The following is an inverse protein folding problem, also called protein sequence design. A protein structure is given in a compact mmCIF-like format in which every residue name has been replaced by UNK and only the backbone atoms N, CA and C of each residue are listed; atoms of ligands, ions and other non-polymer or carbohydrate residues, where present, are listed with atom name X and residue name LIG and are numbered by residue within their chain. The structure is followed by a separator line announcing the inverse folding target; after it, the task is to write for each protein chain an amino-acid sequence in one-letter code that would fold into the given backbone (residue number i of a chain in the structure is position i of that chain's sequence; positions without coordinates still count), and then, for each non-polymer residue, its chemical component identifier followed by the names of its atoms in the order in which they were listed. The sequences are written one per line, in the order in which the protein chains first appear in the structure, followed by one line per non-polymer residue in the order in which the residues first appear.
data_IF_342852358287
#
_entry.id   IF_342852358287
#
_cell.length_a   1.000
_cell.length_b   1.000
_cell.length_c   1.000
_cell.angle_alpha   90.00
_cell.angle_beta   90.00
_cell.angle_gamma   90.00
#
_symmetry.space_group_name_H-M   'P 1'
#
loop_
_entity.id
_entity.type
_entity.pdbx_description
1 polymer ?
#
# COMPACT_ATOMS: atom_id res chain seq x y z
N UNK A 1 -26.10 19.89 -20.41
CA UNK A 1 -25.12 19.09 -19.71
C UNK A 1 -24.47 19.48 -19.14
N UNK A 2 -24.41 19.96 -17.51
CA UNK A 2 -23.28 20.43 -17.10
C UNK A 2 -22.19 19.03 -16.38
N UNK A 3 -21.19 19.01 -17.09
CA UNK A 3 -20.58 17.76 -16.65
C UNK A 3 -20.06 18.32 -15.04
N UNK A 4 -20.79 17.11 -14.42
CA UNK A 4 -20.49 17.28 -12.79
C UNK A 4 -18.92 17.37 -12.90
N UNK A 5 -18.23 18.40 -12.20
CA UNK A 5 -16.28 18.21 -12.12
C UNK A 5 -16.38 16.57 -11.35
N UNK A 6 -15.53 15.56 -11.93
CA UNK A 6 -15.45 14.37 -11.34
C UNK A 6 -14.33 14.79 -10.41
N UNK A 7 -14.87 14.67 -8.80
CA UNK A 7 -13.72 14.81 -8.11
C UNK A 7 -12.85 13.71 -7.76
N UNK A 8 -11.47 13.42 -7.46
CA UNK A 8 -10.11 12.99 -7.47
C UNK A 8 -11.01 12.14 -6.52
N UNK A 9 -11.27 10.67 -6.58
CA UNK A 9 -11.17 9.62 -5.43
C UNK A 9 -10.07 9.81 -4.48
N UNK A 10 -10.31 9.40 -3.34
CA UNK A 10 -9.84 9.27 -1.96
C UNK A 10 -9.18 8.01 -2.09
N UNK A 11 -8.32 7.37 -1.64
CA UNK A 11 -7.63 6.08 -1.14
C UNK A 11 -8.24 5.61 0.16
N UNK A 12 -9.33 4.98 0.55
CA UNK A 12 -9.68 4.50 2.05
C UNK A 12 -8.61 3.58 2.58
N UNK A 13 -7.64 2.94 2.04
CA UNK A 13 -6.88 2.29 2.12
C UNK A 13 -6.73 1.41 3.79
N UNK A 14 -6.42 2.70 4.38
CA UNK A 14 -6.47 2.94 6.14
C UNK A 14 -7.52 3.31 6.78
N UNK A 15 -8.87 3.57 6.08
CA UNK A 15 -10.03 4.17 6.58
C UNK A 15 -10.44 3.30 8.14
N UNK A 16 -10.57 4.17 9.13
CA UNK A 16 -11.03 3.35 10.15
C UNK A 16 -12.65 3.91 10.29
N UNK A 17 -13.53 2.90 10.92
CA UNK A 17 -14.34 3.28 11.69
C UNK A 17 -14.57 4.90 13.04
N UNK A 18 -15.44 5.53 12.64
CA UNK A 18 -15.24 6.91 14.12
C UNK A 18 -16.20 6.34 15.10
N UNK A 19 -16.85 5.30 15.35
CA UNK A 19 -17.30 4.95 16.12
C UNK A 19 -16.95 3.66 16.98
N UNK A 20 -15.98 2.46 16.24
CA UNK A 20 -15.59 1.66 16.31
C UNK A 20 -14.06 1.69 16.43
N UNK A 21 -13.03 2.52 16.58
CA UNK A 21 -12.08 2.82 16.99
C UNK A 21 -11.23 2.43 16.08
N UNK A 22 -10.26 1.20 16.14
CA UNK A 22 -9.13 1.25 15.06
C UNK A 22 -9.58 -0.21 14.41
N UNK A 23 -10.74 -0.35 14.22
CA UNK A 23 -11.65 -1.59 13.19
C UNK A 23 -11.40 -0.53 11.71
N UNK A 24 -10.94 -1.88 10.43
CA UNK A 24 -11.03 -0.57 8.89
C UNK A 24 -12.59 -0.84 8.80
N UNK A 25 -12.58 0.36 7.56
CA UNK A 25 -14.09 -0.29 7.48
C UNK A 25 -14.49 -1.35 6.14
N UNK A 26 -15.94 -1.60 5.97
CA UNK A 26 -15.41 -2.77 4.58
C UNK A 26 -14.72 -2.35 3.15
N UNK A 27 -14.68 -0.78 3.08
CA UNK A 27 -14.19 -0.53 1.85
C UNK A 27 -12.19 -0.61 1.93
N UNK A 28 -12.13 -0.18 3.39
CA UNK A 28 -10.55 -0.24 3.74
C UNK A 28 -10.20 -1.78 2.84
N UNK A 29 -10.94 -2.86 4.54
CA UNK A 29 -10.55 -4.29 3.93
C UNK A 29 -10.64 -4.36 2.83
N UNK A 30 -11.48 -4.62 1.77
CA UNK A 30 -11.59 -4.97 0.27
C UNK A 30 -10.50 -4.19 -0.39
N UNK A 31 -10.24 -2.86 -0.15
CA UNK A 31 -9.02 -2.31 -1.22
C UNK A 31 -8.00 -3.23 -0.92
N UNK A 32 -7.95 -3.44 0.65
CA UNK A 32 -6.24 -3.78 0.91
C UNK A 32 -6.48 -6.06 0.75
N UNK A 33 -8.00 -6.48 0.46
CA UNK A 33 -7.64 -7.50 -0.28
C UNK A 33 -7.52 -7.80 -1.26
N UNK A 34 -8.03 -6.63 -2.59
CA UNK A 34 -7.60 -6.58 -3.74
C UNK A 34 -6.28 -6.46 -3.91
N UNK A 35 -5.35 -5.38 -3.22
CA UNK A 35 -3.90 -4.98 -3.68
C UNK A 35 -2.97 -6.02 -3.25
N UNK A 36 -3.36 -6.94 -1.51
CA UNK A 36 -2.58 -8.40 -1.67
C UNK A 36 -2.96 -9.20 -2.67
N UNK A 37 -4.12 -9.45 -2.98
CA UNK A 37 -4.43 -10.43 -4.01
C UNK A 37 -3.47 -10.43 -4.72
N UNK A 38 -3.35 -8.83 -5.96
CA UNK A 38 -2.82 -8.55 -6.67
C UNK A 38 -0.98 -8.63 -6.89
N UNK A 39 -0.34 -8.15 -5.60
CA UNK A 39 0.89 -8.68 -5.39
C UNK A 39 1.31 -10.00 -5.21
N UNK A 40 0.62 -11.17 -4.61
CA UNK A 40 0.77 -12.18 -4.56
C UNK A 40 0.40 -12.83 -5.64
N UNK A 41 -1.04 -12.81 -6.48
CA UNK A 41 -1.25 -14.04 -7.53
C UNK A 41 0.17 -13.36 -8.63
N UNK A 42 0.62 -14.26 -9.65
CA UNK A 42 0.94 -14.26 -10.74
C UNK A 42 0.19 -14.59 -12.15
N UNK A 43 -0.99 -15.59 -11.61
CA UNK A 43 -1.54 -15.92 -13.16
C UNK A 43 -2.29 -14.97 -13.58
N UNK A 44 -2.40 -14.48 -14.74
CA UNK A 44 -3.37 -13.34 -15.49
C UNK A 44 -4.75 -13.90 -15.06
N UNK A 45 -5.57 -14.84 -15.44
CA UNK A 45 -6.55 -15.74 -15.18
C UNK A 45 -7.14 -15.96 -13.60
N UNK A 46 -6.45 -15.61 -12.97
CA UNK A 46 -6.71 -15.17 -11.25
C UNK A 46 -6.48 -13.73 -10.95
N UNK A 47 -6.27 -12.72 -11.97
CA UNK A 47 -6.39 -11.37 -11.73
C UNK A 47 -7.62 -10.66 -12.31
N UNK A 48 -8.26 -11.07 -13.22
CA UNK A 48 -9.82 -10.66 -13.52
C UNK A 48 -10.56 -10.28 -12.51
N UNK A 49 -11.40 -8.87 -12.44
CA UNK A 49 -12.87 -8.98 -11.42
C UNK A 49 -13.60 -10.18 -10.81
N UNK A 50 -13.55 -10.86 -11.19
CA UNK A 50 -14.05 -11.90 -11.03
C UNK A 50 -13.28 -13.09 -10.33
N UNK A 51 -11.81 -12.82 -10.77
CA UNK A 51 -11.42 -13.97 -9.71
C UNK A 51 -11.35 -13.51 -8.61
N UNK A 52 -10.71 -12.19 -8.70
CA UNK A 52 -10.48 -11.41 -7.54
C UNK A 52 -11.94 -11.25 -6.53
N UNK A 53 -12.96 -11.46 -7.02
CA UNK A 53 -13.65 -11.70 -6.14
C UNK A 53 -14.25 -13.15 -5.47
N UNK A 54 -14.09 -13.76 -6.25
CA UNK A 54 -14.37 -15.44 -5.59
C UNK A 54 -13.38 -16.16 -4.66
N UNK A 55 -11.86 -14.78 -4.87
CA UNK A 55 -11.17 -15.50 -4.11
C UNK A 55 -11.12 -14.74 -2.52
N UNK A 56 -11.56 -13.23 -2.16
CA UNK A 56 -12.39 -12.38 -1.57
C UNK A 56 -13.37 -13.06 -0.93
N UNK A 57 -14.13 -13.88 -1.31
CA UNK A 57 -15.37 -13.81 -0.78
C UNK A 57 -15.08 -14.98 -0.52
N UNK A 58 -13.84 -16.04 -0.59
CA UNK A 58 -13.85 -17.28 0.32
C UNK A 58 -12.82 -17.08 1.34
N UNK A 59 -12.10 -16.31 1.08
CA UNK A 59 -10.86 -15.72 2.42
C UNK A 59 -11.73 -14.84 3.47
N UNK A 60 -13.16 -14.19 2.88
CA UNK A 60 -14.11 -13.51 4.00
C UNK A 60 -15.07 -14.42 4.28
N UNK A 61 -15.24 -15.76 4.11
CA UNK A 61 -16.06 -16.63 4.28
C UNK A 61 -17.77 -16.32 3.84
N UNK A 62 -18.12 -15.58 2.65
CA UNK A 62 -19.13 -14.96 2.29
C UNK A 62 -19.31 -15.57 0.79
N UNK A 63 -20.05 -14.87 0.25
CA UNK A 63 -20.76 -15.60 -1.22
C UNK A 63 -19.90 -14.28 -2.10
N UNK A 64 -19.50 -14.57 -3.31
CA UNK A 64 -19.38 -13.90 -4.38
C UNK A 64 -19.92 -12.44 -4.46
N UNK A 65 -21.46 -13.15 -4.73
CA UNK A 65 -21.96 -11.99 -5.04
C UNK A 65 -22.63 -11.03 -4.30
N UNK A 66 -22.18 -11.16 -3.07
CA UNK A 66 -22.32 -10.31 -1.82
C UNK A 66 -21.09 -8.90 -2.32
N UNK A 67 -19.87 -9.05 -2.64
CA UNK A 67 -18.67 -8.41 -2.37
C UNK A 67 -18.46 -7.85 -3.91
N UNK A 68 -18.92 -8.79 -5.15
CA UNK A 68 -18.81 -8.35 -6.22
C UNK A 68 -19.01 -7.03 -6.84
N UNK A 69 -19.98 -6.31 -6.77
CA UNK A 69 -20.06 -4.85 -6.62
C UNK A 69 -19.50 -4.07 -6.30
N UNK A 70 -19.08 -3.94 -4.59
CA UNK A 70 -17.86 -3.35 -3.94
C UNK A 70 -16.47 -3.30 -4.55
N UNK A 71 -16.12 -4.42 -4.57
CA UNK A 71 -14.95 -4.75 -5.91
C UNK A 71 -14.50 -4.04 -7.43
N UNK A 72 -15.91 -4.46 -7.92
CA UNK A 72 -16.11 -3.01 -9.12
C UNK A 72 -15.68 -1.93 -8.65
N UNK A 73 -17.07 -1.26 -8.17
CA UNK A 73 -16.84 0.13 -7.62
C UNK A 73 -15.33 0.52 -7.12
N UNK A 74 -14.80 -0.33 -6.28
CA UNK A 74 -13.18 0.14 -5.69
C UNK A 74 -12.37 -0.16 -6.74
N UNK A 75 -12.07 -0.92 -7.93
CA UNK A 75 -11.44 -0.70 -9.01
C UNK A 75 -11.60 0.15 -10.08
N UNK A 76 -12.88 -0.02 -10.24
CA UNK A 76 -12.80 1.31 -11.61
C UNK A 76 -13.32 3.02 -10.93
N UNK A 77 -13.58 3.28 -9.97
CA UNK A 77 -14.03 3.83 -9.44
C UNK A 77 -12.63 4.78 -8.59
N UNK A 78 -12.09 4.12 -8.15
CA UNK A 78 -10.85 4.47 -7.21
C UNK A 78 -9.54 3.64 -7.50
N UNK A 79 -8.96 2.69 -7.43
CA UNK A 79 -7.60 1.96 -7.49
C UNK A 79 -7.26 2.42 -8.97
N UNK A 80 -8.27 1.96 -10.32
CA UNK A 80 -7.56 2.36 -11.69
C UNK A 80 -7.26 4.06 -11.96
N UNK A 81 -8.39 5.08 -11.36
CA UNK A 81 -8.60 6.18 -11.84
C UNK A 81 -7.23 7.17 -10.60
N UNK A 82 -6.66 6.21 -9.21
CA UNK A 82 -5.64 6.68 -8.68
C UNK A 82 -4.04 6.29 -8.89
N UNK A 83 -4.01 5.33 -10.52
CA UNK A 83 -2.97 4.74 -10.52
C UNK A 83 -2.12 3.77 -9.75
N UNK A 84 -3.15 3.06 -8.86
CA UNK A 84 -3.06 2.50 -7.80
C UNK A 84 -2.83 0.66 -8.70
N UNK A 85 -3.58 0.78 -9.45
CA UNK A 85 -3.82 -0.37 -10.68
C UNK A 85 -4.66 -0.30 -11.68
N UNK A 86 -3.51 -0.91 -12.57
CA UNK A 86 -3.38 -0.76 -14.26
C UNK A 86 -4.04 -1.82 -14.88
N UNK A 87 -4.45 -2.24 -16.05
CA UNK A 87 -4.72 -3.68 -16.86
C UNK A 87 -3.90 -4.15 -17.18
N UNK A 88 -3.31 -5.01 -17.12
CA UNK A 88 -2.08 -5.63 -17.58
C UNK A 88 -2.25 -6.55 -18.46
N UNK A 89 -3.90 -6.51 -19.45
CA UNK A 89 -3.86 -7.05 -20.74
C UNK A 89 -5.05 -7.97 -20.80
N UNK A 90 -5.20 -8.52 -21.25
CA UNK A 90 -6.61 -9.19 -21.96
C UNK A 90 -6.77 -10.52 -22.64
N UNK A 91 -7.19 -11.77 -21.74
CA UNK A 91 -7.44 -12.50 -20.94
C UNK A 91 -8.49 -12.87 -23.26
N UNK A 92 -8.16 -14.21 -23.78
CA UNK A 92 -9.28 -14.27 -24.94
C UNK A 92 -10.46 -15.15 -24.68
N UNK A 93 -11.69 -15.06 -24.93
CA UNK A 93 -12.86 -15.79 -24.31
C UNK A 93 -13.34 -16.41 -25.61
N UNK A 94 -13.64 -17.45 -25.87
CA UNK A 94 -14.70 -18.32 -26.74
C UNK A 94 -15.77 -18.29 -26.85
N UNK A 95 -16.22 -18.19 -25.43
CA UNK A 95 -17.74 -18.36 -25.27
C UNK A 95 -18.27 -16.96 -24.57
N UNK A 96 -19.77 -16.52 -24.49
CA UNK A 96 -20.09 -15.37 -24.15
C UNK A 96 -20.22 -14.39 -24.59
N UNK A 97 -21.01 -13.12 -24.22
CA UNK A 97 -21.07 -12.27 -24.87
C UNK A 97 -19.99 -11.26 -26.15
N UNK A 98 -20.69 -11.49 -27.19
CA UNK A 98 -19.28 -11.31 -28.69
C UNK A 98 -18.62 -9.92 -28.47
N UNK A 99 -19.07 -8.90 -27.81
CA UNK A 99 -18.25 -7.89 -27.65
C UNK A 99 -16.54 -8.25 -26.77
N UNK A 100 -17.15 -9.18 -25.69
CA UNK A 100 -16.24 -9.38 -24.43
C UNK A 100 -15.25 -10.76 -25.30
N UNK A 101 -15.80 -11.47 -26.34
CA UNK A 101 -15.07 -12.33 -27.55
C UNK A 101 -14.11 -10.74 -28.41
N UNK A 102 -14.42 -10.26 -28.81
CA UNK A 102 -13.98 -9.89 -29.38
C UNK A 102 -12.89 -8.75 -28.85
N UNK A 103 -13.00 -8.39 -27.66
CA UNK A 103 -11.88 -7.46 -26.54
C UNK A 103 -11.20 -8.22 -25.78
N UNK A 104 -11.62 -9.57 -25.16
CA UNK A 104 -11.17 -10.02 -24.26
C UNK A 104 -11.68 -9.29 -22.62
N UNK A 105 -10.92 -10.33 -21.59
CA UNK A 105 -11.41 -9.81 -20.19
C UNK A 105 -10.54 -9.38 -19.62
N UNK A 106 -10.33 -8.11 -19.07
CA UNK A 106 -8.90 -7.61 -18.48
C UNK A 106 -8.71 -8.39 -17.20
N UNK A 107 -7.49 -8.19 -17.22
CA UNK A 107 -6.58 -8.62 -15.43
C UNK A 107 -5.92 -7.53 -15.32
N UNK A 108 -5.91 -7.34 -14.32
CA UNK A 108 -4.78 -6.33 -13.25
C UNK A 108 -3.87 -6.60 -12.84
N UNK A 109 -2.81 -5.42 -12.58
CA UNK A 109 -1.73 -5.54 -11.79
C UNK A 109 -1.33 -4.09 -11.47
N UNK A 110 -0.74 -4.41 -10.21
CA UNK A 110 -0.19 -3.18 -9.43
C UNK A 110 0.97 -2.25 -9.80
N UNK A 111 0.19 -0.92 -10.38
CA UNK A 111 1.42 0.21 -10.47
C UNK A 111 2.47 0.19 -9.18
N UNK A 112 3.69 0.54 -9.98
CA UNK A 112 4.39 1.82 -8.99
C UNK A 112 3.63 1.99 -7.65
N UNK A 113 2.75 2.73 -7.63
CA UNK A 113 2.39 3.40 -7.19
C UNK A 113 1.52 2.33 -5.65
N UNK A 114 0.80 1.09 -6.81
CA UNK A 114 0.25 0.40 -5.99
C UNK A 114 1.11 -0.47 -4.97
N UNK A 115 2.18 -1.05 -5.63
CA UNK A 115 3.24 -1.96 -4.98
C UNK A 115 3.98 -1.13 -3.63
N UNK A 116 4.07 0.35 -3.87
CA UNK A 116 4.30 1.40 -2.47
C UNK A 116 2.72 0.81 -1.28
N UNK A 117 1.89 1.33 -2.24
CA UNK A 117 0.35 0.61 -1.06
C UNK A 117 1.07 -0.77 -1.03
N UNK A 118 1.35 -1.77 -1.61
CA UNK A 118 1.06 -3.31 -1.12
C UNK A 118 2.51 -3.10 0.08
N UNK A 119 3.14 -2.39 -0.32
CA UNK A 119 4.42 -2.28 0.80
C UNK A 119 3.81 -1.56 1.96
N UNK A 120 2.72 -0.69 2.20
CA UNK A 120 2.52 -0.39 3.62
C UNK A 120 1.37 -1.22 4.38
N UNK A 121 0.88 -2.04 3.52
CA UNK A 121 -0.49 -3.29 4.13
C UNK A 121 -0.02 -4.12 5.53
N UNK A 122 1.06 -4.98 4.92
CA UNK A 122 1.54 -5.86 5.25
C UNK A 122 2.71 -5.90 6.60
N UNK A 123 2.33 -7.14 7.40
CA UNK A 123 2.94 -7.94 8.58
C UNK A 123 4.79 -7.63 7.69
N UNK A 124 5.97 -7.14 8.24
CA UNK A 124 7.16 -7.12 7.94
C UNK A 124 7.56 -8.76 8.27
N UNK A 125 8.42 -9.39 7.09
CA UNK A 125 9.04 -10.77 7.27
C UNK A 125 9.99 -10.21 6.24
N UNK A 126 11.01 -11.48 6.48
CA UNK A 126 12.52 -11.83 5.32
C UNK A 126 11.79 -11.71 4.00
N UNK A 127 11.22 -12.42 3.07
CA UNK A 127 11.05 -12.12 1.92
C UNK A 127 10.53 -10.75 1.85
N UNK A 128 9.15 -10.00 2.44
CA UNK A 128 8.64 -8.36 2.51
C UNK A 128 9.83 -7.70 2.83
N UNK A 129 10.84 -7.60 3.43
CA UNK A 129 12.28 -6.72 3.91
C UNK A 129 12.61 -6.75 1.68
N UNK A 130 13.05 -8.35 1.34
CA UNK A 130 13.47 -8.19 0.08
C UNK A 130 13.05 -7.56 -0.77
N UNK A 131 11.39 -7.54 -0.83
CA UNK A 131 10.97 -7.07 -2.19
C UNK A 131 10.45 -5.86 -1.77
N UNK A 132 10.75 -5.37 -1.03
CA UNK A 132 10.85 -3.74 -0.63
C UNK A 132 12.20 -3.30 -0.80
N UNK A 133 13.25 -3.84 -0.23
CA UNK A 133 14.29 -3.42 -1.03
C UNK A 133 14.58 -3.44 -2.42
N UNK A 134 14.53 -4.67 -3.27
CA UNK A 134 13.76 -4.55 -4.55
C UNK A 134 13.38 -3.51 -5.47
N UNK A 135 12.30 -2.85 -4.33
CA UNK A 135 11.69 -1.95 -5.06
C UNK A 135 12.08 -0.99 -5.13
N UNK A 136 12.97 -0.47 -3.84
CA UNK A 136 13.21 0.71 -3.53
C UNK A 136 14.64 1.18 -4.35
N UNK A 137 15.32 -0.09 -4.80
CA UNK A 137 16.76 -0.02 -6.32
C UNK A 137 15.64 0.21 -7.26
N UNK A 138 14.54 0.31 -8.14
CA UNK A 138 13.98 0.50 -8.91
C UNK A 138 14.32 2.23 -9.40
N UNK A 139 14.83 2.55 -9.93
CA UNK A 139 15.20 4.48 -10.48
C UNK A 139 13.53 4.68 -10.77
N UNK A 140 12.57 4.40 -11.23
CA UNK A 140 11.14 5.12 -11.20
C UNK A 140 10.29 5.52 -9.68
N UNK A 141 11.16 4.55 -8.90
CA UNK A 141 10.39 5.06 -7.61
C UNK A 141 10.95 6.47 -6.82
N UNK A 142 12.39 7.10 -6.81
CA UNK A 142 12.77 8.09 -6.47
C UNK A 142 14.19 8.55 -7.27
N UNK A 143 13.78 9.51 -7.81
CA UNK A 143 15.31 10.48 -7.89
C UNK A 143 16.72 10.74 -7.14
N UNK A 144 16.20 10.72 -6.23
CA UNK A 144 16.87 11.16 -4.91
C UNK A 144 17.61 9.90 -4.26
N UNK A 145 18.97 9.79 -4.88
CA UNK A 145 19.83 8.84 -4.13
C UNK A 145 20.02 8.72 -2.96
N UNK A 146 19.85 10.00 -2.23
CA UNK A 146 20.33 9.52 -1.02
C UNK A 146 19.37 9.33 0.19
N UNK A 147 17.58 9.97 -0.46
CA UNK A 147 16.80 8.92 0.24
C UNK A 147 16.70 7.71 -0.03
N UNK A 148 16.84 7.36 -1.05
CA UNK A 148 17.14 5.98 -1.62
C UNK A 148 17.91 5.21 -0.64
N UNK A 149 19.20 5.70 -0.68
CA UNK A 149 19.99 4.77 0.20
C UNK A 149 19.83 4.59 1.89
N UNK A 150 19.65 6.19 2.61
CA UNK A 150 18.77 5.95 3.95
C UNK A 150 17.48 5.21 3.99
N UNK A 151 16.78 4.44 3.16
CA UNK A 151 15.34 4.17 3.54
C UNK A 151 15.96 2.41 3.31
N UNK A 152 16.79 2.63 2.36
CA UNK A 152 17.35 0.59 2.25
C UNK A 152 18.32 0.51 3.72
N UNK A 153 19.09 1.63 3.81
CA UNK A 153 19.82 1.10 5.27
C UNK A 153 18.98 1.13 6.71
N UNK A 154 17.84 2.14 6.63
CA UNK A 154 16.71 1.88 7.38
C UNK A 154 16.33 0.46 7.40
N UNK A 155 15.63 0.25 6.48
CA UNK A 155 15.17 -0.99 5.86
C UNK A 155 15.78 -2.54 6.46
N UNK A 156 16.92 -2.71 6.31
CA UNK A 156 18.08 -3.16 6.85
C UNK A 156 17.88 -3.43 8.33
N UNK A 157 18.05 -2.51 9.34
CA UNK A 157 18.09 -2.04 10.72
C UNK A 157 16.91 -2.04 11.51
N UNK A 158 15.95 -1.70 10.76
CA UNK A 158 14.92 -0.99 11.51
C UNK A 158 13.87 -1.10 10.65
N UNK A 159 13.52 -2.50 10.12
CA UNK A 159 12.53 -2.52 9.11
C UNK A 159 10.68 -2.49 9.69
N UNK A 160 10.68 -2.34 10.76
CA UNK A 160 9.41 -1.96 11.45
C UNK A 160 8.68 -0.23 11.06
N UNK A 161 10.34 0.42 11.45
CA UNK A 161 10.05 1.81 11.07
C UNK A 161 9.77 2.40 9.66
N UNK A 162 10.57 1.36 8.91
CA UNK A 162 10.08 2.01 7.71
C UNK A 162 8.68 1.34 6.94
N UNK A 163 8.12 0.20 7.55
CA UNK A 163 6.77 0.03 7.28
C UNK A 163 5.50 1.45 7.83
N UNK A 164 5.76 1.80 9.40
CA UNK A 164 5.38 2.51 10.05
C UNK A 164 5.51 3.62 8.84
N UNK A 165 6.67 4.30 8.38
CA UNK A 165 7.13 5.08 7.88
C UNK A 165 6.02 5.39 6.43
N UNK A 166 6.23 4.32 5.84
CA UNK A 166 5.56 3.81 4.39
C UNK A 166 3.72 3.69 4.84
N UNK A 167 3.31 3.41 5.80
CA UNK A 167 1.66 3.48 6.35
C UNK A 167 1.42 5.23 6.37
N UNK A 168 2.45 5.81 6.78
CA UNK A 168 2.09 7.20 7.63
C UNK A 168 2.42 7.79 6.27
N UNK A 169 3.06 7.64 5.22
CA UNK A 169 3.00 8.12 3.78
C UNK A 169 1.84 8.15 3.07
N UNK A 170 0.76 6.73 2.76
CA UNK A 170 -0.06 6.40 2.55
C UNK A 170 -1.18 7.05 2.64
N UNK A 171 -1.51 7.02 4.38
CA UNK A 171 -2.48 7.76 5.15
C UNK A 171 -2.53 9.32 4.28
N UNK A 172 -1.21 9.67 4.68
CA UNK A 172 -1.43 11.07 4.15
C UNK A 172 -1.70 11.85 2.60
N UNK A 173 -0.98 10.18 2.02
CA UNK A 173 -1.83 10.76 0.56
C UNK A 173 -3.58 10.46 0.60
N UNK A 174 -3.88 9.71 1.13
CA UNK A 174 -5.21 9.31 2.10
C UNK A 174 -6.25 10.66 2.52
N UNK A 175 -5.09 11.22 2.97
CA UNK A 175 -6.31 12.82 3.43
C UNK A 175 -5.27 13.51 2.23
N UNK A 176 -5.38 13.77 1.74
CA UNK A 176 -4.78 14.49 0.41
C UNK A 176 -3.92 15.78 0.83
N UNK A 177 -2.58 15.18 1.52
CA UNK A 177 -1.75 16.07 2.40
C UNK A 177 -0.27 15.79 1.37
N UNK A 178 -0.31 14.80 0.79
CA UNK A 178 0.69 14.21 -0.43
C UNK A 178 -0.16 14.09 -1.42
N UNK A 179 0.07 14.98 -2.57
CA UNK A 179 -0.58 14.71 -3.95
C UNK A 179 -0.24 13.37 -4.95
N UNK A 180 0.90 13.00 -4.85
CA UNK A 180 1.17 11.54 -5.81
C UNK A 180 2.10 10.51 -5.16
N UNK A 181 1.96 9.51 -4.75
CA UNK A 181 2.79 8.37 -4.00
C UNK A 181 3.95 8.11 -4.58
N UNK A 182 4.21 8.53 -6.00
CA UNK A 182 5.21 8.44 -7.06
C UNK A 182 5.48 9.55 -7.78
N UNK A 183 6.57 10.09 -7.82
CA UNK A 183 8.04 9.42 -7.17
C UNK A 183 8.08 9.90 -5.69
N UNK A 184 8.99 8.98 -4.96
CA UNK A 184 8.87 8.69 -3.37
C UNK A 184 9.99 10.08 -3.11
N UNK A 185 9.33 10.85 -2.52
CA UNK A 185 10.75 12.71 -2.45
C UNK A 185 10.38 12.71 -1.26
N UNK A 186 11.40 13.39 -1.04
CA UNK A 186 11.86 13.99 0.91
C UNK A 186 11.22 15.15 1.41
N UNK A 187 9.77 15.77 0.81
CA UNK A 187 9.30 16.66 0.55
C UNK A 187 7.60 16.00 0.65
N UNK A 188 7.60 14.82 0.37
CA UNK A 188 5.90 14.07 0.42
C UNK A 188 6.60 13.18 1.91
N UNK A 189 8.16 12.80 2.17
CA UNK A 189 8.48 12.41 3.20
C UNK A 189 8.05 12.58 4.38
N UNK A 190 8.31 14.43 4.18
CA UNK A 190 8.12 15.14 5.60
C UNK A 190 6.86 15.54 5.84
N UNK A 191 6.20 15.45 4.88
CA UNK A 191 4.50 15.77 5.24
C UNK A 191 3.63 14.46 5.34
N UNK A 192 4.59 13.58 5.38
CA UNK A 192 3.59 11.85 6.14
C UNK A 192 4.65 11.91 7.49
N UNK A 193 5.57 12.75 8.15
CA UNK A 193 5.59 13.26 9.86
C UNK A 193 5.22 13.21 10.30
N UNK A 194 4.10 12.65 11.11
CA UNK A 194 3.21 12.56 12.48
C UNK A 194 3.43 12.57 14.06
N UNK A 195 3.02 12.71 14.96
CA UNK A 195 3.33 12.76 16.01
C UNK A 195 4.65 11.25 16.69
N UNK A 196 4.00 10.06 16.10
CA UNK A 196 4.33 9.26 16.17
C UNK A 196 5.48 9.09 15.74
N UNK A 197 6.22 9.37 14.30
CA UNK A 197 7.28 9.63 13.68
C UNK A 197 8.37 10.75 14.26
N UNK A 198 7.89 11.71 14.45
CA UNK A 198 8.50 12.84 15.21
C UNK A 198 9.13 11.57 16.94
N UNK A 199 8.41 11.63 17.31
CA UNK A 199 9.12 10.98 18.95
C UNK A 199 10.07 9.87 18.28
N UNK A 200 9.80 8.66 17.73
CA UNK A 200 10.71 8.32 17.26
C UNK A 200 11.70 9.12 16.74
N UNK A 201 11.73 9.91 15.92
CA UNK A 201 13.10 10.72 15.43
C UNK A 201 14.17 11.11 16.51
N UNK A 202 12.98 11.81 17.63
CA UNK A 202 13.68 12.39 18.58
C UNK A 202 14.43 11.42 19.61
N UNK A 203 13.97 9.90 19.57
CA UNK A 203 14.64 9.01 20.23
C UNK A 203 15.85 8.52 19.99
N UNK A 204 15.91 8.61 18.62
CA UNK A 204 16.92 8.16 17.27
C UNK A 204 17.90 9.25 17.54
N UNK A 205 17.74 10.41 17.43
CA UNK A 205 19.06 11.64 16.98
C UNK A 205 19.66 11.88 18.59
N UNK A 206 18.20 11.85 19.80
CA UNK A 206 18.46 12.00 21.10
C UNK A 206 19.64 10.54 21.52
N UNK A 207 19.43 9.52 21.41
CA UNK A 207 20.03 8.57 21.38
C UNK A 207 21.34 8.43 20.80
N UNK A 208 21.35 8.78 19.77
CA UNK A 208 22.58 8.89 18.87
C UNK A 208 23.88 9.95 19.44
N UNK A 209 23.01 10.40 20.35
CA UNK A 209 24.46 12.25 20.76
C UNK A 209 24.96 11.48 21.96
N UNK A 210 24.61 10.56 22.21
CA UNK A 210 25.15 9.77 24.02
C UNK A 210 26.57 8.98 23.32
N UNK A 211 26.97 9.14 24.60
CA UNK A 211 28.60 8.79 24.65
C UNK A 211 28.29 6.90 24.65
N UNK A 212 29.12 5.87 24.44
CA UNK A 212 28.90 4.03 24.79
C UNK A 212 28.80 4.56 25.91
N UNK A 213 29.05 4.69 27.27
CA UNK A 213 28.69 4.30 28.60
C UNK A 213 27.28 4.79 29.19
N UNK A 214 26.58 5.89 28.26
CA UNK A 214 25.25 6.43 28.42
C UNK A 214 24.23 5.34 27.63
N UNK A 215 24.80 4.69 26.85
CA UNK A 215 24.14 4.05 25.30
C UNK A 215 23.82 2.48 26.37
N UNK A 216 24.58 2.02 26.85
CA UNK A 216 24.32 1.12 27.84
C UNK A 216 23.48 0.62 28.34
N UNK A 217 22.95 1.51 29.37
CA UNK A 217 21.97 1.18 30.52
C UNK A 217 20.76 1.13 29.67
N UNK A 218 21.24 2.30 28.55
CA UNK A 218 19.22 2.36 28.01
C UNK A 218 19.10 1.30 27.15
N UNK A 219 19.43 1.00 26.09
CA UNK A 219 19.60 -0.70 25.83
C UNK A 219 19.38 -1.68 26.52
N UNK A 220 19.83 -1.70 27.27
CA UNK A 220 19.65 -2.39 28.79
C UNK A 220 18.24 -2.58 29.01
N UNK A 221 17.84 -1.17 29.60
CA UNK A 221 16.47 -1.25 30.03
C UNK A 221 15.35 -1.27 28.71
N UNK A 222 15.46 -1.30 27.59
CA UNK A 222 14.57 -1.29 26.69
C UNK A 222 14.76 -3.02 25.95
N UNK A 223 15.54 -3.84 26.63
CA UNK A 223 15.73 -5.12 26.19
C UNK A 223 14.92 -5.69 27.17
N UNK A 224 14.68 -5.39 28.41
CA UNK A 224 13.52 -5.80 29.60
C UNK A 224 12.33 -5.64 29.14
N UNK A 225 11.91 -4.47 29.08
CA UNK A 225 10.39 -3.92 28.60
C UNK A 225 9.83 -4.68 27.86
N UNK A 226 10.51 -4.78 25.97
CA UNK A 226 10.13 -5.49 25.18
C UNK A 226 10.38 -7.02 24.89
#
# INVERSE_FOLDING_TARGET
MLKAKKTTPKLPVFQTFKTKGKEFTGEAMRQQGIITHLITETLPTRRTRTAIAHRLAEKNNTTWQNIYSGIFRDLDEILLPLGIVEEGGRLPIKRGPKALQDQGVPYYQLTDSGLLVAASLSEINKERIKIMADFFERNSISKDKDLKKSILTLLDVAPNFVSSLLKKYVESYSEGKITHLIPFDMDSVKKAFDETLMVQKELLEGFSSLSNVDREPIISFLKRVG
#
